data_IF_942607959636
#
_entry.id   IF_942607959636
#
_cell.length_a   1.000
_cell.length_b   1.000
_cell.length_c   1.000
_cell.angle_alpha   90.00
_cell.angle_beta   90.00
_cell.angle_gamma   90.00
#
_symmetry.space_group_name_H-M   'P 1'
#
loop_
_entity.id
_entity.type
_entity.pdbx_description
1 polymer ?
#
# COMPACT_ATOMS: atom_id res chain seq x y z
N UNK A 1 1.61 -0.43 17.88
CA UNK A 1 1.18 -1.33 16.35
C UNK A 1 0.68 -2.32 17.17
N UNK A 2 0.95 -3.02 17.99
CA UNK A 2 0.85 -4.52 18.69
C UNK A 2 -0.66 -4.04 19.15
N UNK A 3 -0.93 -3.06 20.56
CA UNK A 3 -2.43 -2.57 20.22
C UNK A 3 -3.44 -2.95 19.60
N UNK A 4 -2.89 -1.79 18.35
CA UNK A 4 -3.77 -2.54 17.43
C UNK A 4 -4.16 -3.35 16.26
N UNK A 5 -3.29 -4.47 16.34
CA UNK A 5 -3.20 -6.01 15.96
C UNK A 5 -4.10 -6.04 16.66
N UNK A 6 -3.77 -6.34 18.05
CA UNK A 6 -4.68 -7.24 18.69
C UNK A 6 -6.23 -6.55 18.91
N UNK A 7 -6.59 -5.53 19.09
CA UNK A 7 -7.80 -4.67 18.83
C UNK A 7 -7.96 -5.17 17.34
N UNK A 8 -7.70 -5.89 16.42
CA UNK A 8 -8.40 -6.08 14.91
C UNK A 8 -8.14 -4.57 14.36
N UNK A 9 -7.79 -3.25 14.23
CA UNK A 9 -8.11 -2.47 14.08
C UNK A 9 -7.49 -2.47 11.90
N UNK A 10 -7.70 -2.24 11.42
CA UNK A 10 -7.50 -2.33 10.38
C UNK A 10 -5.89 -1.41 10.01
N UNK A 11 -4.91 -1.30 9.18
CA UNK A 11 -3.72 -0.68 9.49
C UNK A 11 -3.83 -0.15 8.00
N UNK A 12 -4.28 1.35 7.83
CA UNK A 12 -3.72 2.23 6.43
C UNK A 12 -1.97 2.79 6.51
N UNK A 13 -1.52 2.45 5.40
CA UNK A 13 0.08 3.58 5.24
C UNK A 13 -0.58 4.40 4.18
N UNK A 14 -0.03 5.23 4.39
CA UNK A 14 -0.01 6.16 3.18
C UNK A 14 1.47 7.70 3.81
N UNK A 15 1.62 8.11 2.53
CA UNK A 15 2.78 8.83 1.98
C UNK A 15 2.38 10.47 2.87
N UNK A 16 1.69 11.07 3.58
CA UNK A 16 1.38 11.88 4.26
C UNK A 16 2.10 13.49 3.49
N UNK A 17 1.79 13.24 1.92
CA UNK A 17 3.24 14.02 1.32
C UNK A 17 2.57 15.16 1.86
N UNK A 18 3.61 16.19 2.35
CA UNK A 18 3.64 17.47 2.60
C UNK A 18 4.87 18.17 2.38
N UNK A 19 5.20 19.26 2.29
CA UNK A 19 6.07 20.17 2.10
C UNK A 19 6.78 20.57 3.79
N UNK A 20 6.20 19.98 4.74
CA UNK A 20 6.99 20.40 6.07
C UNK A 20 6.90 19.55 7.03
N UNK A 21 6.29 17.95 7.21
CA UNK A 21 6.81 17.21 8.16
C UNK A 21 7.06 15.75 7.47
N UNK A 22 6.59 15.74 6.16
CA UNK A 22 6.89 14.63 5.34
C UNK A 22 6.97 15.02 4.05
N UNK A 23 8.08 15.47 3.46
CA UNK A 23 8.33 15.31 2.21
C UNK A 23 8.39 14.51 1.11
N UNK A 24 7.57 13.32 1.24
CA UNK A 24 7.40 12.08 0.99
C UNK A 24 6.43 11.96 -0.45
N UNK A 25 7.27 11.31 -1.23
CA UNK A 25 6.32 11.31 -3.06
C UNK A 25 6.19 10.17 -3.14
N UNK A 26 7.29 9.26 -2.35
CA UNK A 26 6.92 7.19 -2.73
C UNK A 26 6.13 6.57 -1.89
N UNK A 27 5.18 6.01 -2.57
CA UNK A 27 4.26 4.84 -1.29
C UNK A 27 5.13 4.25 -1.17
N UNK A 28 6.14 3.27 -2.21
CA UNK A 28 6.83 2.23 -1.91
C UNK A 28 7.77 3.05 -0.65
N UNK A 29 8.12 3.91 -0.51
CA UNK A 29 9.02 4.67 0.62
C UNK A 29 8.41 4.43 1.75
N UNK A 30 7.32 4.95 1.52
CA UNK A 30 6.23 4.95 2.87
C UNK A 30 5.87 3.60 3.12
N UNK A 31 5.62 2.19 2.67
CA UNK A 31 5.22 0.83 2.68
C UNK A 31 6.72 0.32 3.61
N UNK A 32 7.79 0.64 3.13
CA UNK A 32 9.42 0.38 3.55
C UNK A 32 9.46 0.64 4.75
N UNK A 33 9.29 2.15 4.76
CA UNK A 33 9.41 2.65 6.65
C UNK A 33 8.31 2.06 7.24
N UNK A 34 6.92 1.62 6.91
CA UNK A 34 6.40 0.98 7.67
C UNK A 34 6.44 -0.11 8.47
N UNK A 35 7.57 -0.83 7.63
CA UNK A 35 7.87 -2.02 7.74
C UNK A 35 9.28 -1.80 8.92
N UNK A 36 10.24 -1.14 8.51
CA UNK A 36 11.15 -1.05 9.07
C UNK A 36 11.20 -0.32 10.82
N UNK A 37 9.93 0.93 10.40
CA UNK A 37 10.04 1.75 11.70
C UNK A 37 9.24 1.40 12.95
N UNK A 38 8.02 0.99 11.97
CA UNK A 38 6.89 0.14 12.72
C UNK A 38 6.69 -0.86 12.87
N UNK A 39 7.58 -2.10 12.42
CA UNK A 39 7.59 -3.10 12.39
C UNK A 39 6.07 -4.47 11.93
N UNK A 40 5.74 -3.34 10.61
CA UNK A 40 4.98 -3.87 9.92
C UNK A 40 5.26 -5.61 9.17
N UNK A 41 4.24 -5.65 8.47
CA UNK A 41 4.85 -7.15 8.08
C UNK A 41 4.55 -6.47 6.25
N UNK A 42 5.53 -7.39 5.56
CA UNK A 42 5.17 -6.97 4.06
C UNK A 42 3.88 -7.34 3.53
N UNK A 43 3.15 -8.09 4.27
CA UNK A 43 1.29 -8.26 4.02
C UNK A 43 0.82 -7.19 4.41
N UNK A 44 1.27 -6.70 6.03
CA UNK A 44 0.33 -5.71 6.20
C UNK A 44 0.57 -4.48 5.98
N UNK A 45 1.92 -4.11 5.41
CA UNK A 45 1.96 -2.70 4.25
C UNK A 45 1.15 -3.03 2.94
N UNK A 46 1.06 -3.88 2.53
CA UNK A 46 0.66 -4.37 1.30
C UNK A 46 -0.63 -3.62 1.52
N UNK A 47 -1.37 -4.44 2.59
CA UNK A 47 -2.95 -4.40 2.71
C UNK A 47 -3.19 -3.38 3.15
N UNK A 48 -1.90 -1.84 3.67
CA UNK A 48 -2.10 -0.56 4.17
C UNK A 48 -2.61 0.24 2.97
N UNK A 49 -1.81 0.22 1.84
CA UNK A 49 -1.87 0.51 0.63
C UNK A 49 -2.78 0.13 -0.48
N UNK A 50 -3.76 -1.06 -0.21
CA UNK A 50 -4.75 -1.35 -0.81
C UNK A 50 -6.07 -1.41 -0.31
N UNK A 51 -6.50 -2.44 0.15
CA UNK A 51 -7.57 -2.99 0.71
C UNK A 51 -8.24 -1.70 1.97
N UNK A 52 -7.21 -1.49 3.32
CA UNK A 52 -6.89 -0.42 4.40
C UNK A 52 -7.45 0.65 3.78
N UNK A 53 -6.05 1.24 2.85
CA UNK A 53 -6.54 2.36 2.28
C UNK A 53 -7.82 3.38 1.81
N UNK A 54 -8.11 1.72 0.72
CA UNK A 54 -9.37 1.88 0.00
C UNK A 54 -10.66 1.95 1.11
N UNK A 55 -10.52 1.28 2.40
CA UNK A 55 -11.79 1.26 3.52
C UNK A 55 -11.84 2.69 4.16
N UNK A 56 -10.11 2.97 4.63
CA UNK A 56 -10.17 4.49 5.31
C UNK A 56 -10.98 5.93 3.87
N UNK A 57 -10.88 5.60 2.90
CA UNK A 57 -11.68 6.69 1.56
C UNK A 57 -12.98 6.43 1.28
N UNK A 58 -13.97 5.18 2.04
CA UNK A 58 -14.83 4.94 1.59
C UNK A 58 -15.23 4.17 0.74
N UNK A 59 -14.05 3.79 0.03
CA UNK A 59 -14.01 3.35 -1.25
C UNK A 59 -13.57 1.74 -1.83
N UNK A 60 -14.06 1.02 0.03
CA UNK A 60 -13.97 0.03 -0.03
C UNK A 60 -14.40 -1.31 -1.19
N UNK A 61 -16.00 -0.51 -1.61
CA UNK A 61 -16.80 -1.16 -2.03
C UNK A 61 -16.61 -1.16 -3.72
N UNK A 62 -15.34 -0.19 -3.98
CA UNK A 62 -15.48 0.03 -5.60
C UNK A 62 -13.86 -0.63 -5.96
N UNK A 63 -12.94 -0.15 -5.31
CA UNK A 63 -11.49 -0.91 -5.49
C UNK A 63 -10.57 -0.91 -4.03
N UNK A 64 -9.43 -1.38 -4.14
CA UNK A 64 -8.46 -1.85 -2.81
C UNK A 64 -8.25 -3.52 -2.97
N UNK A 65 -8.88 -4.23 -4.03
CA UNK A 65 -8.89 -5.76 -3.61
C UNK A 65 -8.86 -6.00 -4.97
N UNK A 66 -8.69 -7.21 -5.62
CA UNK A 66 -8.90 -8.17 -7.11
C UNK A 66 -9.87 -8.80 -6.54
N UNK A 67 -11.32 -8.06 -6.85
CA UNK A 67 -12.96 -8.87 -6.72
C UNK A 67 -13.60 -8.75 -8.24
N UNK A 68 -14.33 -9.70 -8.36
CA UNK A 68 -15.58 -9.20 -9.41
C UNK A 68 -16.63 -8.13 -8.86
N UNK A 69 -16.71 -7.23 -9.61
CA UNK A 69 -17.75 -5.94 -9.80
C UNK A 69 -17.22 -4.75 -9.30
N UNK A 70 -16.04 -5.01 -8.57
CA UNK A 70 -14.47 -4.00 -8.80
C UNK A 70 -14.20 -3.30 -10.03
N UNK A 71 -13.66 -1.88 -9.45
CA UNK A 71 -12.63 -1.15 -10.60
C UNK A 71 -11.60 -2.34 -11.09
N UNK A 72 -11.45 -2.09 -12.32
CA UNK A 72 -10.01 -2.88 -12.78
C UNK A 72 -8.79 -1.84 -12.28
N UNK A 73 -8.28 -1.60 -11.33
CA UNK A 73 -7.44 -0.64 -11.04
C UNK A 73 -6.24 -1.85 -10.89
N UNK A 74 -5.22 -1.74 -11.61
CA UNK A 74 -4.01 -2.48 -11.48
C UNK A 74 -2.74 -2.25 -11.53
N UNK A 75 -1.79 -2.73 -10.46
CA UNK A 75 -0.25 -2.16 -11.02
C UNK A 75 0.39 -3.90 -10.85
N UNK A 76 0.68 -4.38 -12.03
CA UNK A 76 1.80 -5.50 -12.26
C UNK A 76 3.38 -5.06 -12.37
N UNK A 77 4.15 -5.69 -11.44
CA UNK A 77 5.08 -5.79 -10.62
C UNK A 77 6.27 -6.72 -11.79
N UNK A 78 7.51 -6.32 -11.93
CA UNK A 78 8.38 -6.89 -12.28
C UNK A 78 9.47 -7.57 -11.09
N UNK A 79 8.87 -8.58 -10.10
CA UNK A 79 9.18 -8.75 -8.90
C UNK A 79 8.67 -10.22 -8.71
N UNK A 80 9.62 -11.19 -8.08
CA UNK A 80 9.42 -12.44 -7.53
C UNK A 80 8.22 -12.66 -6.89
N UNK A 81 8.37 -11.87 -5.33
CA UNK A 81 7.83 -12.11 -4.14
C UNK A 81 7.47 -10.56 -3.96
N UNK A 82 5.99 -10.27 -3.58
CA UNK A 82 5.79 -8.65 -2.94
C UNK A 82 6.48 -8.49 -1.97
N UNK A 83 7.45 -8.92 -0.91
CA UNK A 83 8.08 -8.61 0.05
C UNK A 83 8.78 -7.66 -0.82
N UNK A 84 9.60 -7.95 -2.16
CA UNK A 84 10.45 -7.54 -3.09
C UNK A 84 10.14 -5.96 -3.23
N UNK A 85 8.62 -5.47 -2.86
CA UNK A 85 8.31 -4.04 -3.83
C UNK A 85 8.32 -3.30 -2.26
N UNK A 86 8.92 -3.46 -1.28
CA UNK A 86 9.07 -2.78 0.04
C UNK A 86 10.56 -2.89 0.54
N UNK A 87 11.29 -3.52 -0.41
CA UNK A 87 12.46 -3.98 0.24
C UNK A 87 13.52 -2.87 -0.20
N UNK A 88 13.62 -2.46 -1.40
CA UNK A 88 14.57 -1.75 -1.53
C UNK A 88 14.00 0.17 -1.47
N UNK A 89 14.84 0.91 -1.06
CA UNK A 89 14.79 2.34 -1.20
C UNK A 89 14.96 3.03 -2.60
N UNK A 90 13.85 3.88 -2.76
CA UNK A 90 14.07 4.56 -4.43
C UNK A 90 14.30 3.98 -5.56
N UNK A 91 13.70 2.43 -5.06
CA UNK A 91 13.85 1.92 -6.49
C UNK A 91 12.02 1.52 -6.82
N UNK A 92 11.37 1.65 -7.99
CA UNK A 92 10.02 1.54 -8.40
C UNK A 92 10.08 0.13 -9.86
N UNK A 93 9.57 -1.17 -9.10
CA UNK A 93 9.30 -1.77 -10.72
C UNK A 93 8.16 -2.19 -11.04
N UNK A 94 7.52 -1.23 -10.90
CA UNK A 94 6.31 -0.69 -11.87
C UNK A 94 6.71 -1.34 -13.21
N UNK A 95 5.68 -2.68 -13.92
CA UNK A 95 5.83 -2.64 -15.33
C UNK A 95 5.21 -2.25 -16.31
N UNK A 96 3.84 -2.47 -15.84
CA UNK A 96 2.95 -1.71 -16.03
C UNK A 96 1.18 -1.35 -14.77
N UNK A 97 0.54 -0.40 -15.34
CA UNK A 97 -0.98 0.06 -14.32
C UNK A 97 -1.97 0.12 -15.47
N UNK A 98 -2.75 -0.45 -14.94
CA UNK A 98 -4.54 -0.27 -15.75
C UNK A 98 -4.96 0.59 -14.71
N UNK A 99 -5.82 1.11 -15.65
CA UNK A 99 -6.81 2.12 -14.54
C UNK A 99 -8.09 2.19 -15.01
N UNK A 100 -9.50 1.39 -14.19
CA UNK A 100 -10.34 1.43 -14.79
C UNK A 100 -10.74 0.13 -16.23
N UNK A 101 -9.60 -0.46 -16.05
CA UNK A 101 -9.49 -1.49 -17.56
C UNK A 101 -8.83 -0.69 -18.99
N UNK A 102 -8.15 0.56 -18.68
CA UNK A 102 -7.24 0.78 -19.81
C UNK A 102 -5.67 1.41 -19.03
#
# INVERSE_FOLDING_TARGET
VDLLRQHRVPLAVATDCNPGSSPLTSILTALNMACILFHLTAEEALAGATRNAAMALGLGHQTGTLEPGKFCDLAIWNVDRPAELIASLGFNPLHARVWRGA
#
